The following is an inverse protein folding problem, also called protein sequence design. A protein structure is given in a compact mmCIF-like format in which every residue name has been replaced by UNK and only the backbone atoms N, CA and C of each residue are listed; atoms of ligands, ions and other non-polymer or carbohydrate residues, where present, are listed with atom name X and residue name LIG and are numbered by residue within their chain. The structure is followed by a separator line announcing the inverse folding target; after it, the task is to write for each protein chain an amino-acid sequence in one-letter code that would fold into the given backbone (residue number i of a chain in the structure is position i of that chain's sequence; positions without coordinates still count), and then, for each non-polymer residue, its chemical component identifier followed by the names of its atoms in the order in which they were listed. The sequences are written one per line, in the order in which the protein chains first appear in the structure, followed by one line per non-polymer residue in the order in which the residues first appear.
data_IF_703668075641
#
_entry.id   IF_703668075641
#
_cell.length_a   1.000
_cell.length_b   1.000
_cell.length_c   1.000
_cell.angle_alpha   90.00
_cell.angle_beta   90.00
_cell.angle_gamma   90.00
#
_symmetry.space_group_name_H-M   'P 1'
#
loop_
_entity.id
_entity.type
_entity.pdbx_description
1 polymer ?
#
# COMPACT_ATOMS: atom_id res chain seq x y z
N UNK A 1 1.53 -28.32 20.25
CA UNK A 1 1.63 -27.46 18.80
C UNK A 1 1.91 -26.08 19.36
N UNK A 2 3.20 -25.80 19.16
CA UNK A 2 4.19 -24.36 19.42
C UNK A 2 3.24 -23.47 18.43
N UNK A 3 2.37 -22.71 19.00
CA UNK A 3 1.49 -21.38 18.04
C UNK A 3 2.52 -21.03 16.88
N UNK A 4 2.39 -20.99 16.06
CA UNK A 4 3.34 -20.41 14.59
C UNK A 4 2.83 -18.62 15.99
N UNK A 5 4.23 -17.84 16.52
CA UNK A 5 4.09 -16.59 16.46
C UNK A 5 3.85 -15.84 15.25
N UNK A 6 2.52 -14.87 15.68
CA UNK A 6 2.30 -14.12 14.11
C UNK A 6 2.97 -13.18 14.31
N UNK A 7 4.01 -13.35 13.35
CA UNK A 7 4.97 -11.79 13.11
C UNK A 7 4.09 -10.60 12.44
N UNK A 8 3.62 -10.03 13.16
CA UNK A 8 2.51 -8.74 12.68
C UNK A 8 3.86 -7.62 12.96
N UNK A 9 3.82 -6.67 11.47
CA UNK A 9 4.43 -5.04 11.65
C UNK A 9 2.81 -4.36 11.39
N UNK A 10 3.06 -3.21 11.40
CA UNK A 10 2.58 -1.99 11.32
C UNK A 10 3.02 -0.81 11.27
N UNK A 11 2.08 -0.25 10.27
CA UNK A 11 1.88 0.98 9.90
C UNK A 11 1.17 1.66 9.92
N UNK A 12 1.09 3.56 9.92
CA UNK A 12 0.21 4.33 9.76
C UNK A 12 0.05 4.27 8.32
N UNK A 13 -0.53 4.41 7.34
CA UNK A 13 -0.66 4.65 5.72
C UNK A 13 -1.87 6.22 6.13
N UNK A 14 -1.25 6.40 5.15
CA UNK A 14 -2.30 7.37 4.38
C UNK A 14 -2.56 7.40 2.59
N UNK A 15 -3.13 8.14 2.39
CA UNK A 15 -3.21 7.68 1.14
C UNK A 15 -3.67 9.20 0.03
N UNK A 16 -3.08 9.72 -0.72
CA UNK A 16 -3.90 11.13 -1.55
C UNK A 16 -4.00 10.77 -2.96
N UNK A 17 -4.94 11.14 -4.18
CA UNK A 17 -4.66 11.38 -5.00
C UNK A 17 -3.81 12.24 -5.40
N UNK A 18 -2.88 12.44 -7.00
CA UNK A 18 -2.46 13.71 -7.49
C UNK A 18 -2.49 13.58 -8.86
N UNK A 19 -2.47 15.07 -8.92
CA UNK A 19 -2.46 15.55 -10.11
C UNK A 19 -1.82 15.93 -11.19
N UNK A 20 -0.53 16.44 -10.63
CA UNK A 20 1.00 16.34 -11.23
C UNK A 20 2.09 15.42 -10.75
N UNK A 21 1.99 14.22 -11.39
CA UNK A 21 2.81 13.45 -10.70
C UNK A 21 4.62 13.78 -10.89
N UNK A 22 4.73 14.52 -12.24
CA UNK A 22 6.11 15.38 -12.09
C UNK A 22 5.99 16.30 -11.05
N UNK A 23 5.80 16.99 -10.53
CA UNK A 23 5.88 18.05 -9.48
C UNK A 23 5.69 17.33 -8.18
N UNK A 24 5.04 16.55 -8.04
CA UNK A 24 4.93 15.91 -6.82
C UNK A 24 6.33 14.64 -6.62
N UNK A 25 6.34 14.33 -8.20
CA UNK A 25 7.53 13.00 -7.96
C UNK A 25 9.24 14.04 -7.68
N UNK A 26 9.09 15.31 -8.38
CA UNK A 26 10.08 16.03 -8.25
C UNK A 26 10.60 16.59 -6.77
N UNK A 27 9.08 17.12 -6.26
CA UNK A 27 9.27 17.47 -4.88
C UNK A 27 9.67 16.32 -3.86
N UNK A 28 9.15 14.80 -3.82
CA UNK A 28 9.40 13.98 -3.30
C UNK A 28 10.94 13.86 -3.25
N UNK A 29 11.50 13.61 -4.29
CA UNK A 29 13.04 13.63 -5.05
C UNK A 29 14.01 14.64 -4.32
N UNK A 30 13.31 15.87 -4.14
CA UNK A 30 14.31 16.70 -3.36
C UNK A 30 14.06 16.62 -1.51
N UNK A 31 13.14 16.30 -1.27
CA UNK A 31 12.55 16.15 0.26
C UNK A 31 13.53 14.85 0.51
N UNK A 32 13.76 13.78 -0.09
CA UNK A 32 13.44 12.78 0.45
C UNK A 32 15.35 12.71 0.52
N UNK A 33 16.00 13.23 -0.80
CA UNK A 33 17.31 13.11 -1.32
C UNK A 33 17.82 11.56 -1.36
N UNK A 34 17.11 10.84 -1.60
CA UNK A 34 17.45 9.36 -1.58
C UNK A 34 16.72 8.73 -3.05
N UNK A 35 17.34 7.44 -3.14
CA UNK A 35 17.17 7.12 -4.87
C UNK A 35 15.89 6.21 -4.81
N UNK A 36 15.45 6.49 -5.72
CA UNK A 36 14.27 6.11 -6.41
C UNK A 36 14.28 4.86 -6.95
N UNK A 37 12.95 3.68 -6.69
CA UNK A 37 12.78 2.43 -7.13
C UNK A 37 11.80 2.81 -7.81
N UNK A 38 11.89 2.02 -9.17
CA UNK A 38 10.48 1.68 -9.84
C UNK A 38 9.71 0.43 -9.81
N UNK A 39 9.27 -0.02 -9.69
CA UNK A 39 8.41 -1.50 -8.92
C UNK A 39 7.11 -1.62 -9.63
N UNK A 40 6.69 -2.18 -10.74
CA UNK A 40 5.88 -3.05 -11.71
C UNK A 40 5.24 -4.51 -11.04
N UNK A 41 3.90 -3.86 -10.44
CA UNK A 41 3.33 -4.34 -9.66
C UNK A 41 1.92 -5.05 -9.68
N UNK A 42 1.38 -6.36 -9.70
CA UNK A 42 0.02 -6.85 -10.10
C UNK A 42 -0.70 -7.56 -8.48
N UNK A 43 -1.41 -6.87 -7.81
CA UNK A 43 -2.10 -7.41 -7.18
C UNK A 43 -3.99 -8.12 -7.63
N UNK A 44 -3.59 -9.36 -6.51
CA UNK A 44 -4.72 -10.03 -6.98
C UNK A 44 -5.30 -10.05 -5.78
N UNK A 45 -6.67 -9.37 -5.49
CA UNK A 45 -7.37 -9.47 -4.05
C UNK A 45 -8.25 -10.64 -3.84
N UNK A 46 -8.15 -11.39 -2.87
CA UNK A 46 -9.35 -12.53 -2.31
C UNK A 46 -10.19 -12.12 -1.39
N UNK A 47 -11.22 -13.29 -1.54
CA UNK A 47 -12.07 -12.84 -0.55
C UNK A 47 -11.54 -13.64 0.74
N UNK A 48 -11.87 -13.06 1.86
CA UNK A 48 -11.54 -13.66 3.30
C UNK A 48 -12.64 -13.12 3.88
N UNK A 49 -12.96 -14.00 5.22
CA UNK A 49 -13.97 -13.67 6.13
C UNK A 49 -13.07 -12.56 7.40
N UNK A 50 -11.94 -12.29 7.53
CA UNK A 50 -11.30 -11.40 7.95
C UNK A 50 -10.09 -10.68 7.40
N UNK A 51 -10.09 -9.49 8.14
CA UNK A 51 -9.16 -8.69 7.23
C UNK A 51 -9.35 -8.50 5.74
N UNK A 52 -8.18 -7.98 5.12
CA UNK A 52 -7.83 -8.20 3.63
C UNK A 52 -7.15 -8.96 3.32
N UNK A 53 -6.76 -9.83 1.98
CA UNK A 53 -5.87 -11.12 1.17
C UNK A 53 -5.36 -10.47 -0.14
N UNK A 54 -4.05 -10.28 -0.27
CA UNK A 54 -3.45 -10.03 -1.71
C UNK A 54 -2.32 -10.86 -2.14
N UNK A 55 -2.56 -11.37 -2.82
CA UNK A 55 -0.91 -11.53 -3.67
C UNK A 55 -0.72 -10.47 -4.35
N UNK A 56 0.72 -10.00 -3.93
CA UNK A 56 1.04 -9.13 -5.27
C UNK A 56 2.22 -10.45 -6.06
N UNK A 57 2.12 -9.67 -7.37
CA UNK A 57 3.27 -10.24 -7.96
C UNK A 57 3.80 -9.48 -8.72
N UNK A 58 5.46 -9.77 -8.76
CA UNK A 58 6.30 -8.84 -9.46
C UNK A 58 6.82 -9.39 -11.10
N UNK A 59 7.37 -8.69 -11.81
CA UNK A 59 7.88 -8.51 -12.96
C UNK A 59 8.91 -9.79 -13.01
N UNK A 60 9.83 -9.86 -12.33
CA UNK A 60 10.53 -11.39 -12.23
C UNK A 60 9.81 -13.00 -12.33
N UNK A 61 8.37 -12.43 -11.65
CA UNK A 61 7.31 -13.57 -11.50
C UNK A 61 7.80 -13.97 -9.83
N UNK A 62 8.41 -13.33 -9.21
CA UNK A 62 8.50 -13.66 -7.40
C UNK A 62 7.23 -12.70 -7.13
N UNK A 63 6.90 -13.02 -5.77
CA UNK A 63 5.48 -12.39 -5.39
C UNK A 63 5.64 -12.36 -3.90
N UNK A 64 4.68 -11.34 -2.95
CA UNK A 64 4.29 -11.59 -1.51
C UNK A 64 2.66 -11.95 -1.47
N UNK A 65 2.56 -13.06 -0.45
CA UNK A 65 1.27 -12.94 -0.38
C UNK A 65 0.92 -12.29 0.89
N UNK A 66 0.37 -11.30 1.20
CA UNK A 66 0.44 -10.24 2.19
C UNK A 66 -1.47 -10.57 2.74
N UNK A 67 -1.48 -10.32 4.17
CA UNK A 67 -3.16 -10.00 4.98
C UNK A 67 -2.25 -9.25 5.57
N UNK A 68 -3.86 -8.40 5.50
CA UNK A 68 -3.67 -6.71 6.47
C UNK A 68 -5.13 -6.67 6.92
N UNK A 69 -4.63 -5.78 7.95
CA UNK A 69 -6.35 -5.38 8.74
C UNK A 69 -5.85 -3.91 9.30
N UNK A 70 -7.26 -3.14 8.65
CA UNK A 70 -7.31 -1.62 8.93
C UNK A 70 -8.74 -1.29 8.87
N UNK A 71 -9.01 -0.01 9.64
CA UNK A 71 -10.53 0.45 9.71
C UNK A 71 -10.11 1.27 8.40
N UNK A 72 -11.90 1.22 7.79
CA UNK A 72 -12.32 2.30 6.65
C UNK A 72 -12.34 3.45 6.86
N UNK A 73 -11.54 4.35 7.46
CA UNK A 73 -11.76 5.92 7.48
C UNK A 73 -10.90 6.50 6.96
N UNK A 74 -11.25 7.73 6.81
CA UNK A 74 -10.31 8.92 6.02
C UNK A 74 -9.23 8.96 6.65
N UNK A 75 -8.38 9.98 6.34
CA UNK A 75 -6.82 10.26 6.91
C UNK A 75 -5.84 9.08 7.22
N UNK A 76 -5.21 9.43 8.00
CA UNK A 76 -4.23 8.39 8.37
C UNK A 76 -4.89 7.01 9.51
N UNK A 77 -4.11 6.14 8.83
CA UNK A 77 -5.14 4.92 9.64
C UNK A 77 -3.83 4.02 9.78
N UNK A 78 -3.87 3.20 11.16
CA UNK A 78 -3.18 2.25 11.79
C UNK A 78 -3.64 0.61 10.44
N UNK A 79 -2.54 0.08 10.08
CA UNK A 79 -2.47 -0.78 9.25
C UNK A 79 -1.93 -2.04 10.19
N UNK A 80 -2.09 -3.38 10.36
CA UNK A 80 -1.27 -4.33 10.44
C UNK A 80 -1.31 -4.93 9.60
N UNK A 81 0.00 -5.97 9.18
CA UNK A 81 0.31 -6.47 8.07
C UNK A 81 0.98 -7.62 8.59
N UNK A 82 1.01 -9.20 7.95
CA UNK A 82 1.99 -9.90 7.94
C UNK A 82 2.24 -10.35 6.15
N UNK A 83 3.57 -10.46 5.63
CA UNK A 83 3.67 -11.04 4.76
C UNK A 83 4.70 -11.83 4.38
N UNK A 84 4.19 -12.43 3.60
CA UNK A 84 5.88 -14.15 3.20
C UNK A 84 5.67 -13.74 1.68
N UNK A 85 7.43 -14.16 1.32
CA UNK A 85 7.57 -14.22 0.29
C UNK A 85 7.26 -15.08 -1.06
N UNK A 86 6.74 -15.70 -2.22
CA UNK A 86 6.43 -16.72 -2.70
C UNK A 86 7.35 -16.03 -3.87
N UNK A 87 7.94 -17.31 -4.28
CA UNK A 87 8.43 -17.96 -5.65
C UNK A 87 7.89 -18.20 -6.53
N UNK A 88 6.67 -19.00 -6.26
CA UNK A 88 5.66 -19.45 -7.43
C UNK A 88 4.27 -18.71 -7.49
N UNK A 89 4.05 -18.00 -7.86
CA UNK A 89 2.80 -16.91 -7.94
C UNK A 89 1.95 -17.40 -8.53
N UNK A 90 2.20 -17.88 -9.59
CA UNK A 90 1.14 -18.60 -10.55
C UNK A 90 0.36 -19.48 -9.98
N UNK A 91 1.23 -21.05 -9.79
CA UNK A 91 0.59 -22.23 -8.59
C UNK A 91 -0.38 -21.45 -7.20
N UNK A 92 0.19 -20.74 -6.91
CA UNK A 92 -0.37 -20.21 -5.73
C UNK A 92 -1.17 -19.53 -5.81
N UNK A 93 -1.71 -18.46 -6.87
CA UNK A 93 -2.99 -17.96 -7.13
C UNK A 93 -4.02 -18.59 -7.83
N UNK A 94 -3.66 -19.58 -8.45
CA UNK A 94 -4.37 -20.70 -8.52
C UNK A 94 -5.34 -21.63 -7.65
N UNK A 95 -4.68 -21.66 -6.78
CA UNK A 95 -5.15 -22.25 -5.37
C UNK A 95 -5.92 -21.26 -4.62
N UNK A 96 -5.64 -20.20 -4.35
CA UNK A 96 -5.86 -19.10 -3.74
C UNK A 96 -7.76 -19.19 -4.46
N UNK A 97 -7.54 -18.93 -5.55
CA UNK A 97 -8.16 -18.28 -6.47
C UNK A 97 -10.11 -19.74 -6.53
N UNK A 98 -9.21 -20.70 -6.20
CA UNK A 98 -10.58 -22.14 -6.26
C UNK A 98 -10.86 -21.90 -5.00
N UNK A 99 -9.69 -21.37 -3.77
CA UNK A 99 -10.24 -21.95 -2.50
C UNK A 99 -11.12 -20.57 -2.05
N UNK A 100 -10.91 -19.60 -2.14
CA UNK A 100 -11.11 -18.02 -1.69
C UNK A 100 -12.31 -17.40 -3.15
N UNK A 101 -11.62 -17.52 -4.18
CA UNK A 101 -12.50 -16.71 -4.90
C UNK A 101 -11.59 -15.11 -5.17
N UNK A 102 -11.45 -15.15 -6.40
CA UNK A 102 -11.15 -13.51 -6.81
C UNK A 102 -11.86 -12.58 -6.14
N UNK A 103 -11.52 -11.32 -5.27
CA UNK A 103 -12.50 -10.18 -5.69
C UNK A 103 -12.09 -9.17 -5.92
N UNK A 104 -10.82 -8.99 -6.59
CA UNK A 104 -10.88 -8.11 -8.26
C UNK A 104 -9.00 -7.92 -7.81
N UNK A 105 -8.30 -7.28 -9.34
CA UNK A 105 -6.92 -6.76 -9.10
C UNK A 105 -6.52 -5.69 -9.20
N UNK A 106 -5.75 -5.50 -9.06
CA UNK A 106 -4.75 -4.06 -9.45
C UNK A 106 -3.79 -3.97 -9.76
N UNK A 107 -3.23 -3.28 -10.90
CA UNK A 107 -2.58 -3.09 -11.57
C UNK A 107 -1.26 -1.86 -11.27
N UNK A 108 -0.24 -1.81 -11.04
CA UNK A 108 0.31 -0.44 -10.67
C UNK A 108 1.86 -0.17 -11.26
N UNK A 109 2.15 0.97 -11.37
CA UNK A 109 3.80 0.95 -11.50
C UNK A 109 3.82 2.22 -10.45
N UNK A 110 4.74 1.89 -9.54
CA UNK A 110 5.16 2.54 -8.02
C UNK A 110 6.91 2.98 -8.21
N UNK A 111 6.92 4.02 -7.93
CA UNK A 111 8.05 4.76 -7.83
C UNK A 111 7.99 4.88 -6.12
N UNK A 112 8.81 4.40 -5.56
CA UNK A 112 9.67 3.89 -4.53
C UNK A 112 10.41 4.73 -3.32
N UNK A 113 10.27 6.12 -2.34
CA UNK A 113 11.49 6.10 -1.99
C UNK A 113 11.38 5.89 -0.39
N UNK A 114 12.66 5.79 0.55
CA UNK A 114 12.47 5.49 1.68
C UNK A 114 12.47 7.02 2.45
N UNK A 115 12.16 7.33 2.93
CA UNK A 115 13.00 8.50 4.08
C UNK A 115 12.24 8.72 5.64
N UNK A 116 13.46 8.18 6.05
CA UNK A 116 13.26 8.11 7.48
C UNK A 116 12.84 6.73 8.01
N UNK A 117 11.85 6.61 8.51
CA UNK A 117 10.70 5.25 8.45
C UNK A 117 9.25 5.18 7.98
N UNK A 118 9.54 5.99 7.07
CA UNK A 118 8.50 6.39 5.83
C UNK A 118 8.67 5.81 4.71
N UNK A 119 8.10 4.85 4.21
CA UNK A 119 8.29 4.60 2.71
C UNK A 119 6.65 5.57 2.00
N UNK A 120 7.21 6.45 0.99
CA UNK A 120 6.59 7.19 0.09
C UNK A 120 6.60 6.31 -1.23
N UNK A 121 5.65 6.18 -1.25
CA UNK A 121 4.96 5.44 -2.92
C UNK A 121 4.47 6.70 -3.80
N UNK A 122 4.71 7.04 -5.08
CA UNK A 122 3.91 7.44 -5.95
C UNK A 122 3.21 6.43 -6.76
N UNK A 123 2.49 6.04 -7.05
CA UNK A 123 1.59 4.89 -8.05
C UNK A 123 0.63 5.07 -9.15
N UNK A 124 0.96 4.94 -10.13
CA UNK A 124 0.36 5.15 -11.45
C UNK A 124 -0.23 3.55 -11.38
N UNK A 125 -2.21 3.91 -11.43
CA UNK A 125 -2.88 2.63 -10.96
C UNK A 125 -3.76 2.74 -12.00
N UNK A 126 -3.42 1.08 -13.19
CA UNK A 126 -4.35 1.06 -13.45
C UNK A 126 -5.83 1.33 -14.11
N UNK A 127 -6.26 2.34 -15.04
CA UNK A 127 -7.60 2.36 -14.85
C UNK A 127 -8.24 3.49 -13.27
N UNK A 128 -7.76 3.93 -12.77
CA UNK A 128 -7.95 5.07 -11.88
C UNK A 128 -7.11 6.38 -11.83
N UNK A 129 -5.82 6.40 -11.89
CA UNK A 129 -4.92 7.39 -12.06
C UNK A 129 -3.85 7.39 -10.92
N UNK A 130 -3.34 8.49 -10.70
CA UNK A 130 -2.09 8.95 -9.57
C UNK A 130 -2.59 8.99 -8.92
N UNK A 131 -1.56 8.44 -7.71
CA UNK A 131 -1.49 8.67 -5.93
C UNK A 131 -0.18 8.38 -5.04
N UNK A 132 -0.52 9.52 -4.14
CA UNK A 132 0.64 9.51 -3.24
C UNK A 132 0.14 8.13 -1.99
N UNK A 133 0.90 7.53 -1.55
CA UNK A 133 1.14 6.93 -0.49
C UNK A 133 1.70 7.13 0.50
N UNK A 134 1.52 7.22 2.15
CA UNK A 134 2.92 7.41 2.85
C UNK A 134 2.37 6.36 3.81
N UNK A 135 3.79 5.52 4.28
CA UNK A 135 3.67 4.38 4.92
C UNK A 135 4.44 4.46 5.79
N UNK A 136 3.85 5.58 7.27
CA UNK A 136 5.22 5.78 8.55
C UNK A 136 5.42 3.93 9.31
N UNK A 137 6.33 3.35 8.58
CA UNK A 137 6.41 2.00 9.65
C UNK A 137 6.53 2.26 11.15
N UNK A 138 6.10 1.77 12.01
CA UNK A 138 6.02 1.77 13.47
C UNK A 138 6.98 0.57 14.17
N UNK A 139 7.93 1.28 14.93
CA UNK A 139 8.12 0.15 15.91
C UNK A 139 7.47 -0.33 17.41
N UNK A 140 8.22 -1.12 18.06
CA UNK A 140 7.23 -1.27 19.06
C UNK A 140 6.81 -0.64 20.35
N UNK A 141 7.79 0.54 20.38
CA UNK A 141 7.57 1.88 21.25
C UNK A 141 6.96 3.13 20.85
N UNK A 142 6.36 2.95 19.26
CA UNK A 142 5.51 4.12 18.82
C UNK A 142 3.95 3.65 18.64
N UNK A 143 3.60 5.02 18.79
CA UNK A 143 1.65 4.28 18.59
C UNK A 143 0.86 4.96 17.32
N UNK A 144 -0.02 4.69 17.10
CA UNK A 144 -0.84 5.13 15.77
C UNK A 144 -0.25 6.69 15.72
N UNK A 145 -0.52 7.98 17.16
CA UNK A 145 -0.13 9.12 17.13
C UNK A 145 1.18 9.67 16.14
N UNK A 146 1.75 8.99 17.14
CA UNK A 146 3.42 9.07 16.64
C UNK A 146 3.68 9.25 14.97
N UNK A 147 3.04 8.42 14.55
CA UNK A 147 2.79 7.75 12.74
C UNK A 147 2.04 8.61 12.36
N UNK A 148 0.77 9.39 12.98
CA UNK A 148 0.30 10.60 12.21
C UNK A 148 0.56 11.11 12.15
N UNK A 149 1.58 11.96 13.18
CA UNK A 149 2.33 13.24 13.23
C UNK A 149 3.17 12.94 11.98
N UNK A 150 4.28 11.64 11.86
CA UNK A 150 4.77 11.74 11.00
C UNK A 150 4.25 11.94 9.26
N UNK A 151 3.48 11.09 9.21
CA UNK A 151 2.51 11.08 7.88
C UNK A 151 2.15 13.14 7.64
N UNK A 152 1.24 13.59 8.45
CA UNK A 152 0.95 14.80 8.43
C UNK A 152 2.42 15.60 8.12
N UNK A 153 3.33 15.89 8.93
CA UNK A 153 4.25 16.95 8.21
C UNK A 153 5.05 16.54 6.71
N UNK A 154 4.92 15.09 6.36
CA UNK A 154 5.28 15.53 5.07
C UNK A 154 4.43 14.95 3.84
N UNK A 155 2.86 15.35 4.51
CA UNK A 155 1.82 15.90 3.99
C UNK A 155 1.67 17.47 3.58
N UNK A 156 2.57 17.92 4.49
CA UNK A 156 3.02 19.33 4.44
C UNK A 156 3.88 20.20 4.29
N UNK A 157 4.94 18.85 4.22
CA UNK A 157 6.61 19.66 3.29
C UNK A 157 5.97 19.10 1.72
N UNK A 158 5.21 18.45 1.20
CA UNK A 158 5.03 17.72 -0.05
C UNK A 158 3.74 18.73 -0.46
N UNK A 159 2.87 19.59 0.23
CA UNK A 159 1.89 20.05 -0.23
C UNK A 159 0.80 20.00 -0.42
N UNK A 160 0.47 18.56 -0.18
CA UNK A 160 -0.81 17.88 -0.33
C UNK A 160 -2.07 18.19 0.60
N UNK A 161 -3.17 18.68 -0.02
CA UNK A 161 -4.34 19.28 0.63
C UNK A 161 -4.77 18.07 1.37
N UNK A 162 -5.64 18.47 2.30
CA UNK A 162 -6.15 17.33 2.84
C UNK A 162 -7.60 16.55 2.03
N UNK A 163 -8.19 17.71 1.63
CA UNK A 163 -9.06 17.61 0.09
C UNK A 163 -8.73 16.31 -0.86
N UNK A 164 -7.52 16.10 -1.06
CA UNK A 164 -7.33 15.39 -1.76
C UNK A 164 -6.91 13.57 -0.95
N UNK A 165 -6.97 13.48 0.14
CA UNK A 165 -6.97 12.43 0.75
C UNK A 165 -8.04 11.49 0.77
N UNK A 166 -7.66 10.10 0.49
CA UNK A 166 -8.16 8.80 0.50
C UNK A 166 -8.93 7.88 1.60
N UNK A 167 -9.99 7.74 1.68
CA UNK A 167 -10.60 6.51 2.58
C UNK A 167 -10.28 4.94 2.42
N UNK A 168 -10.33 5.14 1.11
CA UNK A 168 -10.45 3.33 0.57
C UNK A 168 -9.31 2.95 0.24
N UNK A 169 -9.23 1.44 -0.04
CA UNK A 169 -8.33 1.04 -1.12
C UNK A 169 -8.22 1.32 -2.45
N UNK A 170 -7.15 1.03 -3.60
CA UNK A 170 -7.11 1.56 -5.14
C UNK A 170 -8.76 -0.06 -5.37
N UNK A 171 -8.82 -1.28 -4.97
CA UNK A 171 -9.88 -1.64 -5.31
C UNK A 171 -11.27 -1.31 -5.35
N UNK A 172 -11.34 -0.66 -3.94
CA UNK A 172 -12.31 -0.22 -3.81
C UNK A 172 -13.08 0.96 -4.88
N UNK A 173 -12.26 1.29 -5.48
CA UNK A 173 -12.26 2.98 -6.49
C UNK A 173 -12.62 2.35 -7.38
N UNK A 174 -11.92 0.93 -7.78
CA UNK A 174 -11.62 0.48 -8.80
C UNK A 174 -13.25 -0.24 -9.10
N UNK A 175 -14.20 -0.40 -7.98
CA UNK A 175 -15.27 -1.22 -8.01
C UNK A 175 -16.63 0.10 -7.98
N UNK A 176 -16.12 0.95 -7.68
CA UNK A 176 -16.90 2.22 -7.93
C UNK A 176 -17.06 2.93 -9.25
N UNK A 177 -15.85 2.14 -10.02
CA UNK A 177 -15.76 3.23 -11.27
C UNK A 177 -16.21 2.11 -12.41
N UNK A 178 -16.94 1.24 -11.74
CA UNK A 178 -17.39 -0.16 -12.97
C UNK A 178 -18.64 0.31 -12.99
N UNK A 179 -19.74 0.65 -14.17
CA UNK A 179 -20.93 0.52 -14.54
C UNK A 179 -21.61 -0.45 -14.36
#
# INVERSE_FOLDING_TARGET
MTMCQKKTARNVEIKAKIHDINAVTEKVSEVCKMEMEVIEQCDTFFKTENGRLKLREFKDGSGELIYYDRPDVDGPKLSSYSKSSVTDTTSLKSVLEMALGVKGLVKKKRMLWHYNQTRIHIDEVEDLGNFLELEVVLNDNQTPEDGTHAAQELLDVLGIPVSDLLSGSYLDYLNISKP
#
